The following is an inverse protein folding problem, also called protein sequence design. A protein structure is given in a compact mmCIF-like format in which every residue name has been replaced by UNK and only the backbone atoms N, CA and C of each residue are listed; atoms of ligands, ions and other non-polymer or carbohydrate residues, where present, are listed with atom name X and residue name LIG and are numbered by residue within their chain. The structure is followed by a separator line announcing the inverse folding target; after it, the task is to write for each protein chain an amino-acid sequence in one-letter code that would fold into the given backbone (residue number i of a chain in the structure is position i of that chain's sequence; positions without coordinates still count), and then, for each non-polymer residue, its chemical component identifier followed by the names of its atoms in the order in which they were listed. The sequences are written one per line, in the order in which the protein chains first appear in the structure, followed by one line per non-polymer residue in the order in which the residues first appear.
data_IF_536582822305
#
_entry.id   IF_536582822305
#
_cell.length_a   1.000
_cell.length_b   1.000
_cell.length_c   1.000
_cell.angle_alpha   90.00
_cell.angle_beta   90.00
_cell.angle_gamma   90.00
#
_symmetry.space_group_name_H-M   'P 1'
#
loop_
_entity.id
_entity.type
_entity.pdbx_description
1 polymer ?
#
# COMPACT_ATOMS: atom_id res chain seq x y z
N UNK A 1 -1.91 -24.82 6.77
CA UNK A 1 -1.69 -24.19 6.20
C UNK A 1 -2.08 -23.29 5.63
N UNK A 2 -0.59 -22.15 5.09
CA UNK A 2 -0.29 -20.99 5.10
C UNK A 2 -2.05 -20.48 3.94
N UNK A 3 -3.10 -20.10 4.19
CA UNK A 3 -3.63 -20.25 3.02
C UNK A 3 -2.92 -18.20 2.75
N UNK A 4 -2.21 -18.83 1.31
CA UNK A 4 -2.25 -17.46 0.83
C UNK A 4 -3.82 -16.73 0.90
N UNK A 5 -3.79 -15.43 0.84
CA UNK A 5 -5.03 -15.17 1.16
C UNK A 5 -5.34 -14.75 -0.31
N UNK A 6 -6.90 -15.33 -0.37
CA UNK A 6 -7.58 -15.47 -1.70
C UNK A 6 -7.67 -13.76 -2.69
N UNK A 7 -7.90 -12.93 -1.60
CA UNK A 7 -7.46 -11.42 -1.80
C UNK A 7 -6.04 -11.32 -2.50
N UNK A 8 -5.09 -11.69 -2.57
CA UNK A 8 -3.93 -11.39 -3.03
C UNK A 8 -3.58 -11.96 -4.60
N UNK A 9 -4.73 -12.92 -4.48
CA UNK A 9 -4.50 -13.50 -6.17
C UNK A 9 -5.85 -12.55 -7.09
N UNK A 10 -6.53 -12.21 -6.07
CA UNK A 10 -7.59 -11.20 -7.21
C UNK A 10 -6.53 -9.69 -7.66
N UNK A 11 -5.95 -9.38 -7.38
CA UNK A 11 -5.18 -8.36 -7.71
C UNK A 11 -4.50 -8.21 -8.96
N UNK A 12 -4.35 -7.16 -9.56
CA UNK A 12 -4.11 -7.48 -11.17
C UNK A 12 -2.42 -7.48 -10.68
N UNK A 13 -1.44 -7.90 -11.85
CA UNK A 13 0.16 -7.68 -11.79
C UNK A 13 0.60 -6.39 -11.34
N UNK A 14 0.43 -5.82 -12.37
CA UNK A 14 0.87 -4.08 -12.40
C UNK A 14 0.64 -3.88 -10.97
N UNK A 15 -0.25 -3.56 -10.10
CA UNK A 15 -1.12 -3.44 -8.76
C UNK A 15 -0.15 -3.89 -7.83
N UNK A 16 0.33 -5.09 -7.67
CA UNK A 16 1.32 -5.92 -7.21
C UNK A 16 2.51 -5.93 -7.10
N UNK A 17 2.97 -5.11 -8.25
CA UNK A 17 4.36 -4.74 -8.96
C UNK A 17 4.49 -3.07 -7.72
N UNK A 18 3.32 -2.37 -8.06
CA UNK A 18 3.60 -0.82 -7.38
C UNK A 18 3.26 -0.88 -6.13
N UNK A 19 2.63 -2.10 -5.14
CA UNK A 19 2.80 -2.34 -4.03
C UNK A 19 3.90 -2.77 -3.49
N UNK A 20 4.83 -3.10 -3.66
CA UNK A 20 6.01 -4.24 -3.87
C UNK A 20 7.15 -2.91 -4.03
N UNK A 21 7.07 -2.47 -5.54
CA UNK A 21 7.82 -1.45 -5.48
C UNK A 21 8.07 -0.02 -4.96
N UNK A 22 6.64 0.25 -5.02
CA UNK A 22 6.64 1.77 -4.11
C UNK A 22 5.79 1.74 -2.99
N UNK A 23 4.36 0.97 -2.81
CA UNK A 23 3.80 0.89 -1.49
C UNK A 23 5.10 0.58 -0.48
N UNK A 24 5.77 -0.79 -0.46
CA UNK A 24 6.00 -0.87 0.57
C UNK A 24 7.43 -0.45 0.77
N UNK A 25 8.61 0.65 -0.04
CA UNK A 25 9.75 1.53 0.16
C UNK A 25 8.64 2.26 0.68
N UNK A 26 7.72 3.23 0.24
CA UNK A 26 7.19 4.30 1.00
C UNK A 26 6.77 4.14 2.29
N UNK A 27 6.26 2.68 2.89
CA UNK A 27 5.93 2.33 4.24
C UNK A 27 6.73 2.59 4.81
N UNK A 28 7.92 1.63 4.77
CA UNK A 28 9.28 1.71 5.10
C UNK A 28 9.71 3.04 5.55
N UNK A 29 10.20 4.21 4.42
CA UNK A 29 10.47 5.02 4.60
C UNK A 29 9.56 5.84 5.37
N UNK A 30 8.30 6.06 5.48
CA UNK A 30 7.68 6.62 6.77
C UNK A 30 7.60 6.00 7.89
N UNK A 31 7.33 4.75 8.63
CA UNK A 31 7.96 4.24 9.48
C UNK A 31 9.31 4.50 10.00
N UNK A 32 9.98 4.79 9.00
CA UNK A 32 11.57 5.24 9.73
C UNK A 32 11.72 6.42 10.17
N UNK A 33 10.98 7.62 9.53
CA UNK A 33 10.62 8.90 9.96
C UNK A 33 9.79 9.00 11.27
N UNK A 34 9.01 8.03 11.27
CA UNK A 34 8.41 7.97 12.65
C UNK A 34 8.99 7.46 13.84
N UNK A 35 9.82 6.77 13.51
CA UNK A 35 11.18 5.82 15.02
C UNK A 35 12.15 6.89 15.35
N UNK A 36 12.18 7.88 14.01
CA UNK A 36 13.42 8.55 14.08
C UNK A 36 12.72 9.94 14.81
N UNK A 37 11.43 10.11 15.01
CA UNK A 37 10.81 11.54 15.35
C UNK A 37 10.99 12.57 14.45
N UNK A 38 11.42 12.49 12.85
CA UNK A 38 11.89 13.19 12.24
C UNK A 38 10.88 13.53 11.06
N UNK A 39 9.28 13.27 11.55
CA UNK A 39 7.94 13.39 11.15
C UNK A 39 8.14 15.35 10.48
N UNK A 40 8.00 15.80 11.47
CA UNK A 40 7.89 17.58 11.59
C UNK A 40 9.22 17.85 10.99
N UNK A 41 9.95 17.41 10.83
CA UNK A 41 11.59 18.28 10.44
C UNK A 41 11.94 18.13 8.70
N UNK A 42 11.46 16.72 8.25
CA UNK A 42 10.53 16.71 6.84
C UNK A 42 9.24 16.56 6.19
N UNK A 43 8.98 17.68 6.48
CA UNK A 43 7.35 17.70 6.20
C UNK A 43 6.74 16.82 4.68
N UNK A 44 7.23 17.92 4.10
CA UNK A 44 7.07 17.56 2.38
C UNK A 44 7.50 15.80 2.31
N UNK A 45 9.01 15.76 2.89
CA UNK A 45 9.08 14.15 1.84
C UNK A 45 8.12 13.08 2.97
N UNK A 46 8.09 13.09 4.26
CA UNK A 46 6.69 12.83 5.35
C UNK A 46 5.46 12.58 4.52
N UNK A 47 5.07 13.42 4.16
CA UNK A 47 3.53 13.67 2.92
C UNK A 47 3.69 12.96 1.87
N UNK A 48 4.96 13.25 1.24
CA UNK A 48 5.15 12.44 0.11
C UNK A 48 4.73 10.86 -0.13
N UNK A 49 5.75 10.67 1.19
CA UNK A 49 5.86 9.10 1.57
C UNK A 49 4.66 8.64 1.91
N UNK A 50 3.72 9.37 2.62
CA UNK A 50 2.22 9.08 3.21
C UNK A 50 1.18 8.92 2.13
N UNK A 51 1.60 9.84 1.23
CA UNK A 51 0.57 10.13 -0.13
C UNK A 51 0.79 9.43 -0.95
N UNK A 52 1.89 8.59 -1.40
CA UNK A 52 2.67 7.52 -2.08
C UNK A 52 1.87 6.34 -1.83
N UNK A 53 1.79 6.18 -0.23
CA UNK A 53 1.36 4.75 -0.02
C UNK A 53 -0.06 4.65 0.84
N UNK A 54 -0.83 5.85 0.83
CA UNK A 54 -2.34 6.18 0.58
C UNK A 54 -2.88 5.64 -0.76
N UNK A 55 -1.96 6.32 -1.90
CA UNK A 55 -2.40 5.92 -3.06
C UNK A 55 -2.60 4.66 -3.48
N UNK A 56 -1.66 3.94 -3.33
CA UNK A 56 -1.09 2.29 -3.42
C UNK A 56 -2.76 1.58 -2.69
N UNK A 57 -2.48 2.11 -1.39
CA UNK A 57 -3.78 1.64 -0.46
C UNK A 57 -5.14 1.31 -1.15
N UNK A 58 -5.65 2.79 -2.02
CA UNK A 58 -6.99 3.30 -2.24
C UNK A 58 -6.84 2.27 -3.52
N UNK A 59 -6.05 2.39 -4.22
CA UNK A 59 -5.74 1.14 -5.51
C UNK A 59 -6.30 -0.23 -4.95
N UNK A 60 -5.49 -0.42 -4.19
CA UNK A 60 -5.90 -2.53 -3.54
C UNK A 60 -7.43 -2.04 -3.12
N UNK A 61 -7.45 -1.53 -2.61
CA UNK A 61 -8.99 -0.70 -1.68
C UNK A 61 -10.28 -1.03 -2.60
N UNK A 62 -9.95 -0.28 -3.90
CA UNK A 62 -10.83 -0.48 -4.72
C UNK A 62 -10.82 -1.45 -5.61
N UNK A 63 -9.88 -2.11 -5.93
CA UNK A 63 -9.51 -3.65 -6.68
C UNK A 63 -10.48 -4.82 -5.94
N UNK A 64 -10.37 -4.27 -4.53
CA UNK A 64 -10.58 -5.66 -3.08
C UNK A 64 -12.39 -5.86 -3.27
N UNK A 65 -12.60 -3.69 -3.41
CA UNK A 65 -13.99 -3.38 -3.32
C UNK A 65 -14.89 -4.06 -4.63
N UNK A 66 -13.92 -3.82 -6.06
CA UNK A 66 -14.56 -4.62 -6.96
C UNK A 66 -14.79 -5.59 -7.08
N UNK A 67 -13.84 -6.60 -6.66
CA UNK A 67 -14.17 -8.08 -6.55
C UNK A 67 -15.31 -8.55 -5.52
N UNK A 68 -15.11 -8.01 -4.83
CA UNK A 68 -16.25 -8.31 -3.89
C UNK A 68 -17.72 -7.90 -3.99
N UNK A 69 -17.39 -6.40 -4.79
CA UNK A 69 -19.02 -6.44 -5.57
C UNK A 69 -19.15 -7.95 -6.57
N UNK A 70 -18.23 -8.08 -7.17
CA UNK A 70 -18.65 -9.24 -8.15
C UNK A 70 -18.93 -10.96 -7.58
N UNK A 71 -18.95 -10.87 -6.19
CA UNK A 71 -18.73 -12.06 -5.47
C UNK A 71 -17.75 -13.16 -5.84
N UNK A 72 -16.70 -12.38 -6.71
CA UNK A 72 -15.39 -13.13 -6.84
C UNK A 72 -14.29 -13.61 -5.59
N UNK A 73 -15.07 -13.53 -4.12
CA UNK A 73 -14.01 -12.89 -3.00
C UNK A 73 -14.54 -15.10 -2.12
#
# INVERSE_FOLDING_TARGET
MWSFDPSWRLLPRWLKALTLIVGLPAWLGFATMIVTGSIFEHETVTLTLFGSFAFVALCQTAFMARSAWRNDL
#
